data_IF_497393315422
#
_entry.id   IF_497393315422
#
_cell.length_a   1.000
_cell.length_b   1.000
_cell.length_c   1.000
_cell.angle_alpha   90.00
_cell.angle_beta   90.00
_cell.angle_gamma   90.00
#
_symmetry.space_group_name_H-M   'P 1'
#
loop_
_entity.id
_entity.type
_entity.pdbx_description
1 polymer ?
#
# COMPACT_ATOMS: atom_id res chain seq x y z
N UNK A 1 21.27 5.59 1.12
CA UNK A 1 19.91 5.38 0.24
C UNK A 1 20.53 4.35 -1.17
N UNK A 2 21.39 4.67 -1.55
CA UNK A 2 21.87 3.61 -2.99
C UNK A 2 21.99 2.00 -2.67
N UNK A 3 22.47 1.83 -1.40
CA UNK A 3 23.04 0.36 -0.62
C UNK A 3 21.45 -0.44 -0.07
N UNK A 4 20.43 0.36 0.39
CA UNK A 4 18.99 0.01 0.60
C UNK A 4 18.32 -0.15 -0.34
N UNK A 5 18.42 0.21 -1.54
CA UNK A 5 18.05 0.14 -2.99
C UNK A 5 18.00 -1.37 -3.78
N UNK A 6 19.31 -1.14 -3.65
CA UNK A 6 19.74 -2.64 -4.69
C UNK A 6 18.99 -3.70 -3.67
N UNK A 7 19.22 -3.91 -2.56
CA UNK A 7 18.68 -5.12 -1.85
C UNK A 7 16.96 -5.07 -2.12
N UNK A 8 16.75 -4.35 -2.23
CA UNK A 8 15.21 -4.66 -2.31
C UNK A 8 14.41 -4.78 -3.82
N UNK A 9 15.32 -4.71 -5.02
CA UNK A 9 15.03 -5.01 -5.93
C UNK A 9 15.36 -6.47 -6.02
N UNK A 10 15.52 -7.04 -5.20
CA UNK A 10 15.97 -9.22 -5.12
C UNK A 10 14.59 -10.07 -4.42
N UNK A 11 13.82 -8.96 -3.88
CA UNK A 11 12.71 -9.20 -3.07
C UNK A 11 11.34 -9.34 -3.73
N UNK A 12 10.80 -8.62 -4.97
CA UNK A 12 9.95 -8.74 -5.77
C UNK A 12 9.57 -10.33 -6.35
N UNK A 13 10.87 -10.80 -6.45
CA UNK A 13 10.71 -12.25 -7.35
C UNK A 13 10.07 -13.37 -6.57
N UNK A 14 9.43 -13.41 -5.17
CA UNK A 14 8.82 -13.94 -4.42
C UNK A 14 7.44 -13.32 -3.67
N UNK A 15 6.89 -12.37 -4.21
CA UNK A 15 6.03 -11.68 -4.19
C UNK A 15 4.93 -12.55 -5.42
N UNK A 16 3.79 -13.22 -5.06
CA UNK A 16 3.09 -14.16 -5.92
C UNK A 16 1.62 -13.01 -6.93
N UNK A 17 2.40 -12.69 -8.08
CA UNK A 17 1.86 -11.37 -8.48
C UNK A 17 0.94 -11.63 -9.58
N UNK A 18 0.20 -12.92 -9.78
CA UNK A 18 -1.03 -13.36 -10.17
C UNK A 18 -2.05 -13.76 -9.69
N UNK A 19 -2.79 -12.41 -9.83
CA UNK A 19 -4.37 -12.35 -9.17
C UNK A 19 -5.46 -13.32 -9.49
N UNK A 20 -5.18 -14.10 -10.49
CA UNK A 20 -6.43 -14.55 -10.95
C UNK A 20 -6.43 -15.94 -10.68
N UNK A 21 -5.03 -16.41 -10.25
CA UNK A 21 -5.58 -17.90 -9.61
C UNK A 21 -5.93 -17.85 -8.41
N UNK A 22 -7.55 -18.44 -8.07
CA UNK A 22 -8.06 -18.65 -6.96
C UNK A 22 -7.08 -19.44 -6.06
N UNK A 23 -6.38 -19.23 -5.15
CA UNK A 23 -5.34 -20.10 -3.97
C UNK A 23 -6.89 -20.21 -3.55
N UNK A 24 -6.42 -21.87 -3.62
CA UNK A 24 -7.15 -22.78 -2.85
C UNK A 24 -6.92 -22.66 -1.08
N UNK A 25 -5.61 -22.33 -0.99
CA UNK A 25 -4.87 -22.01 0.62
C UNK A 25 -6.31 -20.84 0.88
N UNK A 26 -6.28 -21.17 1.66
CA UNK A 26 -6.94 -20.18 2.81
C UNK A 26 -6.22 -20.01 4.22
N UNK A 27 -5.50 -19.15 4.38
CA UNK A 27 -4.70 -18.51 5.48
C UNK A 27 -5.39 -18.15 6.64
N UNK A 28 -6.14 -17.11 6.05
CA UNK A 28 -7.23 -16.72 7.26
C UNK A 28 -8.65 -17.00 6.97
N UNK A 29 -9.23 -17.40 8.40
CA UNK A 29 -10.33 -17.95 8.30
C UNK A 29 -11.86 -17.32 8.15
N UNK A 30 -11.39 -15.79 8.02
CA UNK A 30 -12.36 -14.32 7.76
C UNK A 30 -12.30 -14.01 6.47
N UNK A 31 -11.56 -14.68 5.63
CA UNK A 31 -11.08 -14.36 3.91
C UNK A 31 -11.44 -15.09 3.08
N UNK A 32 -12.06 -16.42 3.42
CA UNK A 32 -12.09 -17.75 2.70
C UNK A 32 -13.38 -17.39 1.21
N UNK A 33 -14.20 -16.08 1.25
CA UNK A 33 -14.97 -15.62 0.60
C UNK A 33 -15.18 -13.84 -0.12
N UNK A 34 -13.64 -13.68 0.74
CA UNK A 34 -13.30 -12.01 0.56
C UNK A 34 -13.03 -11.97 -0.96
N UNK A 35 -13.33 -10.56 -1.05
CA UNK A 35 -13.23 -10.04 -2.32
C UNK A 35 -11.08 -9.84 -2.36
N UNK A 36 -11.00 -9.36 -1.20
CA UNK A 36 -9.51 -9.17 -1.00
C UNK A 36 -8.49 -10.26 -0.88
N UNK A 37 -8.98 -11.75 -0.93
CA UNK A 37 -8.58 -13.00 -0.37
C UNK A 37 -7.27 -13.00 -1.27
N UNK A 38 -6.96 -13.14 -2.17
CA UNK A 38 -5.89 -13.39 -3.50
C UNK A 38 -4.98 -12.59 -2.87
N UNK A 39 -5.19 -11.21 -2.75
CA UNK A 39 -4.28 -9.78 -2.25
C UNK A 39 -3.50 -10.31 -1.06
N UNK A 40 -4.13 -10.43 -0.47
CA UNK A 40 -3.90 -10.87 1.29
C UNK A 40 -2.96 -12.18 1.42
N UNK A 41 -3.66 -13.72 0.87
CA UNK A 41 -2.50 -14.38 1.10
C UNK A 41 -1.13 -14.20 0.51
N UNK A 42 -1.35 -13.64 -1.13
CA UNK A 42 0.18 -13.48 -1.49
C UNK A 42 0.93 -12.53 -0.76
N UNK A 43 0.46 -11.44 -0.11
CA UNK A 43 1.00 -10.62 0.94
C UNK A 43 1.33 -11.62 2.19
N UNK A 44 0.57 -12.40 2.90
CA UNK A 44 0.59 -13.49 3.87
C UNK A 44 2.12 -14.62 3.99
N UNK A 45 2.42 -15.13 2.69
CA UNK A 45 2.77 -16.07 1.82
C UNK A 45 4.08 -15.09 2.40
N UNK A 46 4.34 -14.23 1.41
CA UNK A 46 5.65 -13.55 1.45
C UNK A 46 5.87 -12.45 2.74
N UNK A 47 5.29 -12.83 3.93
CA UNK A 47 5.58 -12.45 5.43
C UNK A 47 5.43 -10.82 5.19
N UNK A 48 4.69 -10.28 4.32
CA UNK A 48 4.38 -8.72 4.13
C UNK A 48 3.41 -8.15 4.96
N UNK A 49 2.23 -9.08 5.04
CA UNK A 49 1.24 -9.47 5.93
C UNK A 49 1.08 -10.05 7.19
N UNK A 50 0.58 -10.11 8.26
CA UNK A 50 0.40 -11.05 9.52
C UNK A 50 -1.01 -10.65 9.92
N UNK A 51 -1.91 -12.00 9.99
CA UNK A 51 -3.49 -11.73 10.90
C UNK A 51 -2.87 -11.57 12.51
N UNK A 52 -4.18 -12.19 13.11
CA UNK A 52 -4.26 -12.28 14.67
C UNK A 52 -3.84 -13.95 15.16
N UNK A 53 -3.62 -13.72 16.66
CA UNK A 53 -3.43 -14.76 16.45
C UNK A 53 -4.67 -16.24 16.60
N UNK A 54 -6.29 -15.88 16.53
CA UNK A 54 -7.07 -16.63 16.76
C UNK A 54 -7.14 -17.13 14.80
N UNK A 55 -6.34 -17.03 14.28
CA UNK A 55 -6.18 -16.95 12.52
C UNK A 55 -7.04 -16.62 11.74
N UNK A 56 -7.38 -15.06 12.07
CA UNK A 56 -8.28 -14.02 11.34
C UNK A 56 -7.31 -13.04 10.63
N UNK A 57 -7.69 -12.37 9.76
CA UNK A 57 -7.23 -11.35 9.02
C UNK A 57 -7.61 -9.92 9.79
N UNK A 58 -9.16 -10.10 9.70
CA UNK A 58 -9.90 -9.03 10.05
C UNK A 58 -10.01 -7.89 8.93
N UNK A 59 -10.38 -8.25 7.81
CA UNK A 59 -10.30 -7.53 6.88
C UNK A 59 -11.03 -6.01 6.65
N UNK A 60 -12.27 -5.85 7.45
CA UNK A 60 -13.08 -4.71 7.40
C UNK A 60 -12.33 -4.10 8.62
N UNK A 61 -11.60 -4.16 9.41
CA UNK A 61 -10.83 -3.33 10.66
C UNK A 61 -10.22 -2.02 9.32
N UNK A 62 -10.72 -0.93 10.51
CA UNK A 62 -9.60 0.04 10.40
C UNK A 62 -8.12 -0.33 10.54
N UNK A 63 -7.30 0.15 9.17
CA UNK A 63 -5.67 -0.11 9.32
C UNK A 63 -5.28 1.41 9.93
N UNK A 64 -4.52 1.31 10.80
CA UNK A 64 -3.57 2.16 10.98
C UNK A 64 -2.58 2.69 10.45
N UNK A 65 -2.03 3.97 10.71
CA UNK A 65 -0.73 4.21 10.40
C UNK A 65 0.05 3.95 10.41
N UNK A 66 0.52 3.06 11.78
CA UNK A 66 1.82 2.49 11.71
C UNK A 66 1.40 0.98 11.15
N UNK A 67 0.57 -0.14 10.96
CA UNK A 67 0.15 -1.21 10.45
C UNK A 67 0.49 -0.95 9.06
N UNK A 68 -0.20 0.30 8.56
CA UNK A 68 0.58 0.43 6.68
C UNK A 68 1.48 0.26 6.69
N UNK A 69 2.35 1.17 7.26
CA UNK A 69 3.88 1.71 7.51
C UNK A 69 4.24 0.15 7.21
N UNK A 70 4.26 -0.51 8.45
CA UNK A 70 4.96 -1.53 8.67
C UNK A 70 4.46 -2.29 7.38
N UNK A 71 3.40 -2.77 6.93
CA UNK A 71 2.99 -3.72 5.71
C UNK A 71 4.78 -2.88 4.36
N UNK A 72 4.50 -1.96 4.15
CA UNK A 72 5.43 -0.83 3.28
C UNK A 72 6.98 -1.33 3.55
N UNK A 73 7.03 -1.04 4.86
CA UNK A 73 8.67 -1.75 5.36
C UNK A 73 9.17 -2.98 5.16
N UNK A 74 7.85 -3.63 5.22
CA UNK A 74 8.15 -5.10 4.91
C UNK A 74 8.27 -5.95 3.68
N UNK A 75 7.04 -5.14 2.88
CA UNK A 75 7.43 -4.74 1.31
C UNK A 75 8.99 -4.39 0.43
N UNK A 76 9.95 -3.77 1.09
CA UNK A 76 10.31 -2.83 0.57
C UNK A 76 11.83 -3.90 1.28
N UNK A 77 11.83 -5.01 2.73
CA UNK A 77 12.34 -5.54 3.48
C UNK A 77 13.69 -4.58 3.78
N UNK A 78 13.23 -3.56 4.33
CA UNK A 78 13.66 -2.16 5.03
C UNK A 78 14.39 -2.68 6.37
N UNK A 79 15.36 -2.72 6.22
CA UNK A 79 16.42 -2.58 7.81
C UNK A 79 16.14 -2.35 8.77
N UNK A 80 15.88 -3.21 10.04
CA UNK A 80 15.60 -2.22 11.31
C UNK A 80 16.13 -1.30 11.40
N UNK A 81 15.95 0.09 12.10
CA UNK A 81 16.63 1.09 12.70
C UNK A 81 16.23 1.37 13.69
N UNK A 82 17.34 1.58 14.52
CA UNK A 82 17.45 1.66 16.29
C UNK A 82 17.19 2.98 16.72
N UNK A 83 17.50 3.99 15.53
CA UNK A 83 17.39 5.17 16.24
C UNK A 83 16.07 5.65 16.11
N UNK A 84 15.69 6.46 17.43
CA UNK A 84 14.35 6.58 17.66
C UNK A 84 13.53 8.37 17.07
N UNK A 85 13.12 8.00 16.09
CA UNK A 85 12.83 9.42 15.24
C UNK A 85 11.39 9.97 16.04
N UNK A 86 10.64 8.92 16.78
CA UNK A 86 9.50 9.66 17.26
C UNK A 86 8.70 9.08 18.48
N UNK A 87 8.34 10.11 18.94
CA UNK A 87 8.41 9.66 20.64
C UNK A 87 7.34 9.07 21.58
N UNK A 88 6.16 8.91 19.93
CA UNK A 88 4.72 8.25 20.47
C UNK A 88 4.78 7.26 19.99
N UNK A 89 5.76 6.61 19.80
CA UNK A 89 5.99 5.39 18.62
C UNK A 89 7.18 4.31 19.48
N UNK A 90 6.38 3.20 20.01
CA UNK A 90 6.94 2.26 20.51
C UNK A 90 6.46 0.71 20.15
N UNK A 91 7.27 -0.20 21.28
CA UNK A 91 6.95 -1.71 21.06
C UNK A 91 8.44 -2.33 19.48
N UNK A 92 7.61 -3.51 19.03
CA UNK A 92 8.25 -4.15 18.20
C UNK A 92 8.38 -3.37 16.90
N UNK A 93 6.87 -2.42 16.55
CA UNK A 93 7.23 -1.99 15.15
C UNK A 93 8.11 -0.84 15.31
N UNK A 94 8.34 -0.09 15.75
CA UNK A 94 9.36 0.84 16.18
C UNK A 94 10.37 1.19 15.23
N UNK A 95 11.10 0.05 15.33
CA UNK A 95 12.46 0.03 14.30
C UNK A 95 12.12 -0.24 12.67
N UNK A 96 10.71 -0.69 12.47
CA UNK A 96 9.97 -0.52 10.85
C UNK A 96 9.68 0.96 10.56
N UNK A 97 9.59 1.53 11.46
CA UNK A 97 8.93 2.66 11.43
C UNK A 97 9.68 3.55 10.96
N UNK A 98 10.78 3.42 11.71
CA UNK A 98 12.14 4.12 11.75
C UNK A 98 12.95 3.86 10.55
N UNK A 99 12.97 2.42 10.09
CA UNK A 99 13.33 2.06 8.78
C UNK A 99 12.64 3.12 7.67
N UNK A 100 11.05 3.20 7.62
CA UNK A 100 10.35 3.72 6.96
C UNK A 100 11.02 5.48 6.88
N UNK A 101 10.93 5.79 8.16
CA UNK A 101 11.30 7.60 7.78
C UNK A 101 12.61 7.48 7.43
N UNK A 102 13.48 7.25 7.52
CA UNK A 102 15.02 7.00 7.12
C UNK A 102 15.30 6.60 5.43
N UNK A 103 14.39 5.76 5.06
CA UNK A 103 13.95 5.70 3.50
C UNK A 103 13.61 6.65 3.23
N UNK A 104 13.07 7.72 3.81
CA UNK A 104 12.09 8.94 3.16
C UNK A 104 10.44 8.65 3.18
N UNK A 105 10.47 7.50 3.55
CA UNK A 105 9.26 6.91 2.59
C UNK A 105 7.63 7.67 4.08
N UNK A 106 7.92 7.57 4.78
CA UNK A 106 6.83 8.57 6.13
C UNK A 106 7.65 9.72 6.82
N UNK A 107 6.97 10.65 6.89
CA UNK A 107 7.21 11.60 8.12
C UNK A 107 5.87 11.91 9.03
N UNK A 108 6.25 12.31 10.26
CA UNK A 108 5.12 12.25 11.20
C UNK A 108 4.45 13.40 10.95
N UNK A 109 3.41 13.60 11.86
CA UNK A 109 2.55 14.79 11.91
C UNK A 109 2.77 15.72 12.22
N UNK A 110 3.78 16.05 13.48
CA UNK A 110 4.87 16.86 13.65
C UNK A 110 6.23 16.33 13.82
N UNK A 111 7.09 17.07 13.86
CA UNK A 111 8.63 17.02 13.96
C UNK A 111 8.94 15.44 14.64
N UNK A 112 8.12 14.81 15.60
CA UNK A 112 8.58 14.28 17.23
C UNK A 112 7.46 13.47 17.00
N UNK A 113 5.82 13.70 16.69
CA UNK A 113 5.11 12.40 16.57
C UNK A 113 4.69 12.10 15.06
N UNK A 114 4.52 10.77 15.36
CA UNK A 114 4.08 10.22 13.91
C UNK A 114 2.39 9.18 14.09
N UNK A 115 1.97 9.77 15.08
CA UNK A 115 0.64 8.94 15.31
C UNK A 115 0.09 7.88 15.29
N UNK A 116 0.68 6.58 15.59
CA UNK A 116 1.10 5.17 15.14
C UNK A 116 -0.63 4.56 14.98
N UNK A 117 -1.34 4.68 15.92
CA UNK A 117 -2.53 4.29 16.43
C UNK A 117 -3.76 5.21 15.58
N UNK A 118 -3.43 5.75 14.79
CA UNK A 118 -4.55 6.66 14.05
C UNK A 118 -4.68 5.80 13.08
N UNK A 119 -6.14 5.70 12.58
CA UNK A 119 -6.36 5.18 11.13
C UNK A 119 -6.07 6.57 10.20
N UNK A 120 -5.36 5.51 9.16
CA UNK A 120 -4.47 6.41 8.33
C UNK A 120 -5.99 6.43 6.92
N UNK A 121 -5.85 7.35 6.33
CA UNK A 121 -6.81 8.30 5.29
C UNK A 121 -6.23 7.46 4.39
N UNK A 122 -7.09 7.66 3.06
CA UNK A 122 -6.88 7.65 1.35
C UNK A 122 -5.99 8.34 0.71
N UNK A 123 -5.88 9.52 1.44
CA UNK A 123 -4.84 11.03 0.77
C UNK A 123 -3.50 10.40 1.28
N UNK A 124 -3.68 9.90 2.73
CA UNK A 124 -2.23 9.89 3.21
C UNK A 124 -1.52 8.59 2.80
N UNK A 125 -2.58 7.55 2.48
CA UNK A 125 -1.98 6.24 1.55
C UNK A 125 -1.25 6.44 0.21
N UNK A 126 -1.65 7.78 -0.42
CA UNK A 126 -1.18 7.63 -1.75
C UNK A 126 -0.21 8.33 -1.44
N UNK A 127 0.42 9.25 -0.42
CA UNK A 127 1.81 9.59 -0.09
C UNK A 127 2.61 8.54 0.18
N UNK A 128 1.97 7.78 0.94
CA UNK A 128 3.36 6.82 1.27
C UNK A 128 3.69 5.77 0.03
N UNK A 129 2.38 5.60 -0.87
CA UNK A 129 2.83 4.66 -1.80
C UNK A 129 3.56 5.47 -3.07
N UNK A 130 3.05 6.73 -3.18
CA UNK A 130 3.92 7.16 -4.25
C UNK A 130 5.65 7.86 -3.70
N UNK A 131 5.76 7.91 -3.03
CA UNK A 131 7.06 7.51 -1.91
C UNK A 131 8.17 6.80 -1.94
N UNK A 132 7.10 5.42 -1.64
CA UNK A 132 7.89 4.09 -1.81
C UNK A 132 7.95 3.78 -3.37
N UNK A 133 6.65 3.99 -4.38
CA UNK A 133 7.15 3.60 -5.49
C UNK A 133 8.61 4.47 -6.38
N UNK A 134 8.67 5.52 -5.84
CA UNK A 134 9.75 6.48 -6.54
C UNK A 134 10.85 5.47 -5.58
N UNK A 135 11.35 5.23 -4.85
CA UNK A 135 12.32 4.34 -3.93
C UNK A 135 12.82 3.06 -4.95
N UNK A 136 11.34 2.42 -4.71
CA UNK A 136 11.39 1.00 -5.93
C UNK A 136 12.39 1.14 -7.14
N UNK A 137 10.89 1.84 -7.57
CA UNK A 137 11.83 2.25 -9.17
C UNK A 137 12.79 3.30 -9.17
N UNK A 138 13.78 3.69 -8.35
CA UNK A 138 14.66 4.70 -8.29
C UNK A 138 14.52 5.80 -9.52
N UNK A 139 13.00 6.62 -8.69
CA UNK A 139 12.83 7.54 -10.11
C UNK A 139 12.10 8.79 -9.38
N UNK A 140 11.67 9.55 -9.62
CA UNK A 140 10.92 11.06 -9.23
C UNK A 140 9.44 11.10 -9.73
N UNK A 141 8.98 10.61 -9.94
CA UNK A 141 7.80 10.38 -11.03
C UNK A 141 7.11 11.32 -10.42
N UNK A 142 6.91 12.49 -11.40
CA UNK A 142 5.59 13.52 -11.21
C UNK A 142 4.86 13.50 -12.63
N UNK A 143 3.15 13.46 -12.21
CA UNK A 143 2.73 13.29 -13.43
C UNK A 143 2.00 15.28 -13.76
N UNK A 144 1.65 15.06 -15.01
CA UNK A 144 0.99 16.27 -15.31
C UNK A 144 -1.03 16.01 -15.48
N UNK A 145 -1.04 14.54 -15.25
CA UNK A 145 -2.38 14.39 -15.41
C UNK A 145 -2.96 15.13 -14.15
N UNK A 146 -4.38 15.48 -14.22
CA UNK A 146 -5.39 15.50 -13.36
C UNK A 146 -6.10 14.08 -13.24
N UNK A 147 -6.53 13.83 -12.26
CA UNK A 147 -7.09 12.38 -12.15
C UNK A 147 -8.75 13.26 -11.71
N UNK A 148 -9.53 12.33 -12.72
CA UNK A 148 -11.10 13.14 -12.62
C UNK A 148 -11.87 12.81 -11.67
N UNK A 149 -11.16 13.06 -10.48
CA UNK A 149 -12.49 12.91 -9.60
C UNK A 149 -13.08 14.36 -9.37
N UNK A 150 -14.73 13.73 -9.32
CA UNK A 150 -15.38 14.93 -8.69
C UNK A 150 -15.36 15.72 -7.23
N UNK A 151 -14.57 15.16 -6.33
CA UNK A 151 -13.99 15.59 -4.87
C UNK A 151 -12.83 15.82 -4.78
N UNK A 152 -12.59 16.61 -5.96
CA UNK A 152 -10.83 16.62 -6.15
C UNK A 152 -10.64 18.10 -5.63
N UNK A 153 -11.60 18.79 -5.13
CA UNK A 153 -11.14 20.17 -4.15
C UNK A 153 -10.86 19.84 -2.65
N UNK A 154 -11.35 18.30 -2.40
CA UNK A 154 -11.37 17.82 -0.65
C UNK A 154 -9.84 17.33 -0.79
N UNK A 155 -9.22 16.84 -1.92
CA UNK A 155 -7.63 16.44 -1.67
C UNK A 155 -7.01 17.34 -1.43
N UNK A 156 -5.45 16.98 -0.17
CA UNK A 156 -4.64 18.36 -0.02
C UNK A 156 -3.43 17.42 -0.80
N UNK A 157 -2.97 16.12 -1.00
CA UNK A 157 -2.21 16.14 -1.75
C UNK A 157 -2.29 15.30 -3.10
N UNK A 158 -2.81 16.22 -3.80
CA UNK A 158 -2.92 16.34 -5.47
C UNK A 158 -2.39 15.52 -5.99
N UNK A 159 -0.47 15.90 -6.20
CA UNK A 159 0.15 15.46 -6.87
C UNK A 159 0.50 13.75 -6.83
N UNK A 160 0.45 13.31 -5.19
CA UNK A 160 0.51 12.02 -5.08
C UNK A 160 -0.67 11.33 -5.50
N UNK A 161 -2.02 11.55 -5.23
CA UNK A 161 -3.41 10.95 -5.65
C UNK A 161 -3.47 10.95 -7.30
N UNK A 162 -2.72 12.03 -7.93
CA UNK A 162 -2.81 12.13 -9.43
C UNK A 162 -1.72 11.05 -10.20
N UNK A 163 -0.90 11.25 -9.43
CA UNK A 163 0.11 9.94 -9.35
C UNK A 163 0.16 8.83 -9.15
N UNK A 164 -0.65 8.34 -7.98
CA UNK A 164 -1.47 7.15 -7.59
C UNK A 164 -2.45 6.54 -8.92
N UNK A 165 -3.00 7.27 -9.32
CA UNK A 165 -4.09 7.13 -10.24
C UNK A 165 -3.30 7.00 -11.64
N UNK A 166 -2.79 7.84 -12.03
CA UNK A 166 -2.09 7.12 -13.74
C UNK A 166 -1.40 6.13 -13.59
N UNK A 167 -0.64 6.06 -12.82
CA UNK A 167 -0.18 4.39 -12.58
C UNK A 167 -0.66 3.07 -11.68
N UNK A 168 -2.31 3.55 -11.41
CA UNK A 168 -3.17 2.57 -11.46
C UNK A 168 -2.83 1.73 -9.91
N UNK A 169 -2.24 2.37 -8.83
CA UNK A 169 -1.79 1.62 -7.69
C UNK A 169 -3.46 2.19 -6.98
N UNK A 170 -3.88 3.44 -6.95
CA UNK A 170 -4.64 3.77 -6.45
C UNK A 170 -6.41 4.49 -7.28
N UNK A 171 -7.38 3.50 -7.56
CA UNK A 171 -7.95 4.67 -8.26
C UNK A 171 -9.46 5.03 -7.24
N UNK A 172 -10.31 5.54 -7.37
CA UNK A 172 -11.23 6.24 -7.09
C UNK A 172 -12.76 5.13 -6.92
N UNK A 173 -13.73 5.60 -6.43
CA UNK A 173 -14.98 4.52 -6.13
C UNK A 173 -15.40 4.56 -7.45
N UNK A 174 -16.67 3.66 -7.97
CA UNK A 174 -17.86 4.31 -9.04
C UNK A 174 -18.58 4.85 -9.14
N UNK A 175 -18.38 6.09 -8.23
CA UNK A 175 -19.23 6.85 -8.28
C UNK A 175 -17.91 8.20 -8.69
N UNK A 176 -16.94 7.83 -9.03
CA UNK A 176 -15.77 9.28 -9.40
C UNK A 176 -14.86 10.08 -8.46
N UNK A 177 -15.21 9.63 -7.24
CA UNK A 177 -14.76 10.09 -5.79
C UNK A 177 -13.55 9.31 -5.60
N UNK A 178 -12.39 10.17 -5.06
CA UNK A 178 -10.82 9.39 -4.48
C UNK A 178 -11.27 9.34 -2.82
N UNK A 179 -12.15 10.08 -2.16
CA UNK A 179 -12.80 10.22 -0.71
C UNK A 179 -11.26 10.20 -0.11
N UNK A 180 -10.77 11.60 0.29
CA UNK A 180 -9.44 11.60 0.35
C UNK A 180 -9.16 11.77 2.05
N UNK A 181 -10.36 12.26 2.97
CA UNK A 181 -10.24 12.02 4.16
C UNK A 181 -11.24 10.78 4.87
N UNK A 182 -11.50 9.83 4.05
CA UNK A 182 -12.50 8.38 4.24
C UNK A 182 -11.01 7.67 4.75
N UNK A 183 -11.19 7.12 6.16
CA UNK A 183 -10.16 6.22 6.51
C UNK A 183 -10.16 4.57 5.82
N UNK A 184 -8.85 4.14 5.44
CA UNK A 184 -9.04 2.76 4.61
C UNK A 184 -9.04 1.62 5.76
N UNK A 185 -9.59 0.57 5.53
CA UNK A 185 -9.46 -1.23 5.83
C UNK A 185 -8.66 -1.82 5.81
N UNK A 186 -7.96 -2.53 6.30
CA UNK A 186 -7.12 -3.47 6.24
C UNK A 186 -7.20 -4.32 4.73
N UNK A 187 -8.55 -4.78 4.47
CA UNK A 187 -8.24 -5.18 2.96
C UNK A 187 -7.93 -4.36 2.14
N UNK A 188 -8.18 -2.82 2.08
CA UNK A 188 -7.96 -1.91 1.07
C UNK A 188 -6.05 -1.70 1.00
N UNK A 189 -5.74 -1.61 2.44
CA UNK A 189 -4.34 -1.49 2.15
C UNK A 189 -3.61 -2.78 1.67
N UNK A 190 -4.12 -3.88 2.05
CA UNK A 190 -3.61 -5.26 1.11
C UNK A 190 -3.31 -5.29 -0.15
N UNK A 191 -4.56 -4.57 -0.98
CA UNK A 191 -5.15 -4.36 -2.78
C UNK A 191 -3.78 -3.69 -2.42
N UNK A 192 -3.42 -2.12 -2.28
CA UNK A 192 -2.61 -1.10 -2.84
C UNK A 192 -1.54 -1.57 -2.71
N UNK A 193 -1.04 -2.13 -1.33
CA UNK A 193 0.55 -3.14 -1.20
C UNK A 193 0.70 -3.81 -2.39
N UNK A 194 -0.07 -5.02 -2.95
CA UNK A 194 -0.05 -6.10 -3.41
C UNK A 194 0.27 -5.02 -5.19
N UNK A 195 -0.57 -4.31 -5.42
CA UNK A 195 -0.48 -3.22 -6.65
C UNK A 195 0.65 -2.50 -6.55
N UNK A 196 1.18 -1.76 -5.40
CA UNK A 196 2.80 -1.82 -5.61
C UNK A 196 3.67 -2.68 -6.00
N UNK A 197 3.89 -3.60 -5.24
CA UNK A 197 4.96 -4.95 -5.24
C UNK A 197 4.92 -5.13 -6.55
N UNK A 198 3.44 -5.24 -7.30
CA UNK A 198 3.61 -6.31 -8.76
C UNK A 198 3.32 -5.66 -9.62
N UNK A 199 3.44 -3.96 -9.84
CA UNK A 199 3.59 -3.15 -10.47
C UNK A 199 3.62 -2.94 -11.92
N UNK A 200 4.80 -3.95 -12.01
CA UNK A 200 5.71 -4.06 -13.25
C UNK A 200 5.14 -5.33 -14.05
N UNK A 201 4.55 -6.32 -13.13
CA UNK A 201 4.26 -7.29 -13.79
C UNK A 201 2.78 -7.19 -13.94
N UNK A 202 1.86 -6.61 -13.58
CA UNK A 202 0.49 -5.71 -14.14
C UNK A 202 0.44 -4.93 -14.76
N UNK A 203 1.44 -4.20 -15.49
CA UNK A 203 2.05 -3.21 -16.61
C UNK A 203 2.41 -4.19 -17.72
N UNK A 204 3.25 -4.94 -17.83
CA UNK A 204 3.31 -5.87 -18.89
C UNK A 204 2.40 -7.14 -19.72
N UNK A 205 1.39 -7.61 -18.34
CA UNK A 205 0.22 -7.90 -18.82
C UNK A 205 -0.91 -7.21 -19.72
N UNK A 206 -1.04 -5.90 -19.26
CA UNK A 206 -1.87 -5.03 -19.63
C UNK A 206 -1.59 -4.46 -20.88
N UNK A 207 -0.26 -4.42 -21.39
CA UNK A 207 0.69 -4.32 -22.41
C UNK A 207 0.23 -5.18 -23.84
N UNK A 208 0.39 -6.45 -23.14
CA UNK A 208 0.40 -7.51 -23.91
C UNK A 208 -1.04 -7.99 -24.63
N UNK A 209 -1.88 -7.51 -23.63
CA UNK A 209 -3.46 -8.35 -23.87
C UNK A 209 -4.53 -7.15 -24.37
N UNK A 210 -3.75 -6.02 -24.88
CA UNK A 210 -4.55 -5.30 -25.28
C UNK A 210 -5.59 -4.25 -24.04
N UNK A 211 -5.44 -2.97 -24.11
CA UNK A 211 -5.71 -1.84 -23.16
C UNK A 211 -7.25 -1.92 -22.86
N UNK A 212 -7.79 -2.86 -21.88
CA UNK A 212 -8.93 -3.04 -21.34
C UNK A 212 -8.76 -2.36 -20.20
N UNK A 213 -8.51 -0.84 -20.86
CA UNK A 213 -9.44 0.53 -19.86
C UNK A 213 -10.73 0.01 -19.42
N UNK A 214 -10.94 -0.12 -18.30
CA UNK A 214 -12.14 -0.70 -17.75
C UNK A 214 -12.30 -2.37 -17.73
N UNK A 215 -11.35 -2.70 -16.52
CA UNK A 215 -12.15 -4.21 -16.37
C UNK A 215 -13.18 -4.13 -15.08
N UNK A 216 -13.94 -4.32 -15.05
CA UNK A 216 -15.07 -4.58 -14.58
C UNK A 216 -14.83 -4.64 -12.82
N UNK A 217 -13.82 -4.49 -12.03
CA UNK A 217 -13.12 -4.40 -10.82
C UNK A 217 -13.43 -3.06 -10.33
N UNK A 218 -13.82 -2.24 -10.62
CA UNK A 218 -15.04 -1.18 -9.72
C UNK A 218 -15.10 -2.23 -8.62
N UNK A 219 -14.60 -3.10 -7.65
CA UNK A 219 -15.38 -3.31 -6.62
C UNK A 219 -15.19 -1.84 -6.03
N UNK A 220 -16.98 -1.44 -5.91
CA UNK A 220 -17.66 -0.11 -6.01
C UNK A 220 -17.37 -0.64 -4.42
N UNK A 221 -16.56 0.47 -3.61
CA UNK A 221 -16.69 1.02 -2.46
C UNK A 221 -18.44 1.33 -1.95
N UNK A 222 -19.49 0.46 -1.93
CA UNK A 222 -20.43 0.33 -1.06
C UNK A 222 -20.36 1.25 0.03
#
# INVERSE_FOLDING_TARGET
MKSAVAEANKLYENLDCTSNTHSDTTIFTDVTNHWAKDYINSLAESQIITGKPDGTFTPEEKITRAQFTTMISRLLNLKPVYTIYFQDVYGSLQYEISAAYEAGIIRGISPETFAPHRAITREQMAVILHRAYNIIHLTNYQTFITAPYKDHRQIHFKKEVNAMYEIEIMTGNAEGEFRPKQTAIRAQAAKVIWELGCWEDNRLFNKHHGNMGGSEDAIGFK
#
